data_IF_993565661290
#
_entry.id   IF_993565661290
#
_cell.length_a   1.000
_cell.length_b   1.000
_cell.length_c   1.000
_cell.angle_alpha   90.00
_cell.angle_beta   90.00
_cell.angle_gamma   90.00
#
_symmetry.space_group_name_H-M   'P 1'
#
loop_
_entity.id
_entity.type
_entity.pdbx_description
1 polymer ?
#
# COMPACT_ATOMS: atom_id res chain seq x y z
N UNK A 1 -40.08 -26.46 -24.04
CA UNK A 1 -39.83 -25.10 -24.13
C UNK A 1 -38.88 -24.90 -22.66
N UNK A 2 -38.99 -25.29 -22.00
CA UNK A 2 -38.58 -25.09 -20.43
C UNK A 2 -36.86 -25.53 -20.67
N UNK A 3 -36.52 -27.48 -20.80
CA UNK A 3 -35.40 -27.46 -21.02
C UNK A 3 -34.31 -26.72 -22.09
N UNK A 4 -34.43 -26.08 -22.93
CA UNK A 4 -34.20 -25.68 -23.84
C UNK A 4 -33.54 -24.31 -23.61
N UNK A 5 -34.66 -23.35 -22.58
CA UNK A 5 -34.56 -22.21 -21.58
C UNK A 5 -33.18 -22.74 -20.54
N UNK A 6 -33.12 -23.95 -19.94
CA UNK A 6 -32.51 -23.83 -18.97
C UNK A 6 -30.97 -24.11 -19.71
N UNK A 7 -31.14 -25.06 -20.85
CA UNK A 7 -29.64 -25.07 -21.30
C UNK A 7 -28.95 -23.88 -22.16
N UNK A 8 -29.65 -23.23 -22.13
CA UNK A 8 -29.00 -21.41 -23.09
C UNK A 8 -28.41 -20.93 -21.78
N UNK A 9 -29.67 -20.58 -20.56
CA UNK A 9 -28.98 -20.09 -19.50
C UNK A 9 -27.71 -20.48 -18.60
N UNK A 10 -27.73 -21.91 -18.84
CA UNK A 10 -26.44 -22.59 -17.93
C UNK A 10 -25.10 -22.73 -19.31
N UNK A 11 -25.38 -22.76 -20.41
CA UNK A 11 -24.21 -21.96 -21.49
C UNK A 11 -23.48 -20.70 -21.50
N UNK A 12 -24.61 -20.17 -21.10
CA UNK A 12 -24.34 -18.46 -20.87
C UNK A 12 -23.79 -18.16 -19.61
N UNK A 13 -23.96 -18.73 -18.27
CA UNK A 13 -23.50 -18.83 -17.80
C UNK A 13 -22.17 -19.49 -17.36
N UNK A 14 -21.50 -20.37 -18.13
CA UNK A 14 -20.56 -21.13 -18.33
C UNK A 14 -19.69 -20.11 -19.42
N UNK A 15 -20.04 -19.43 -20.16
CA UNK A 15 -18.91 -17.98 -21.11
C UNK A 15 -19.01 -17.72 -20.14
N UNK A 16 -19.09 -16.96 -19.57
CA UNK A 16 -19.30 -15.60 -18.65
C UNK A 16 -18.08 -15.36 -17.60
N UNK A 17 -18.11 -17.15 -16.68
CA UNK A 17 -17.58 -17.45 -16.13
C UNK A 17 -15.83 -17.64 -16.74
N UNK A 18 -16.05 -18.55 -17.96
CA UNK A 18 -15.25 -18.55 -18.56
C UNK A 18 -14.29 -17.19 -18.98
N UNK A 19 -14.88 -15.73 -19.46
CA UNK A 19 -14.49 -14.90 -19.89
C UNK A 19 -14.06 -13.82 -18.66
N UNK A 20 -14.77 -14.34 -17.34
CA UNK A 20 -14.24 -13.62 -16.09
C UNK A 20 -12.83 -14.06 -15.60
N UNK A 21 -12.55 -15.60 -16.10
CA UNK A 21 -11.41 -16.19 -15.46
C UNK A 21 -10.60 -15.96 -16.61
N UNK A 22 -10.25 -15.41 -17.85
CA UNK A 22 -9.38 -15.01 -18.44
C UNK A 22 -9.43 -13.54 -18.40
N UNK A 23 -10.43 -12.72 -18.20
CA UNK A 23 -10.07 -11.15 -17.48
C UNK A 23 -8.88 -11.45 -16.33
N UNK A 24 -8.97 -12.37 -15.07
CA UNK A 24 -8.63 -11.99 -13.95
C UNK A 24 -7.05 -12.17 -14.32
N UNK A 25 -6.66 -13.41 -15.45
CA UNK A 25 -5.28 -13.63 -15.90
C UNK A 25 -4.52 -12.58 -16.74
N UNK A 26 -5.48 -11.67 -16.86
CA UNK A 26 -5.19 -10.65 -18.20
C UNK A 26 -5.21 -9.40 -17.21
N UNK A 27 -5.43 -9.22 -16.46
CA UNK A 27 -5.34 -7.92 -14.95
C UNK A 27 -4.04 -8.07 -13.98
N UNK A 28 -4.05 -10.26 -13.83
CA UNK A 28 -2.80 -10.13 -13.13
C UNK A 28 -1.15 -10.15 -14.05
N UNK A 29 -1.22 -10.23 -15.35
CA UNK A 29 -0.32 -9.84 -16.02
C UNK A 29 -0.28 -8.06 -16.25
N UNK A 30 -1.17 -7.66 -16.33
CA UNK A 30 -0.77 -6.26 -16.39
C UNK A 30 -0.44 -5.54 -15.14
N UNK A 31 -0.63 -6.08 -13.75
CA UNK A 31 -0.37 -5.62 -12.67
C UNK A 31 1.27 -5.69 -12.13
N UNK A 32 1.96 -7.20 -12.84
CA UNK A 32 2.98 -7.72 -12.78
C UNK A 32 3.91 -6.72 -13.64
N UNK A 33 3.39 -6.41 -14.95
CA UNK A 33 3.98 -5.48 -15.83
C UNK A 33 3.98 -3.76 -14.98
N UNK A 34 3.35 -3.73 -14.49
CA UNK A 34 3.43 -1.84 -13.30
C UNK A 34 3.99 -2.10 -12.23
N UNK A 35 5.03 -3.09 -11.88
CA UNK A 35 5.82 -3.21 -10.51
C UNK A 35 4.38 -3.36 -9.68
N UNK A 36 3.86 -4.25 -9.88
CA UNK A 36 2.49 -5.04 -8.68
C UNK A 36 1.40 -3.79 -8.11
N UNK A 37 1.40 -2.70 -9.26
CA UNK A 37 0.53 -1.87 -8.41
C UNK A 37 -0.57 -1.51 -9.77
N UNK A 38 -1.93 -1.46 -9.12
CA UNK A 38 -2.72 -1.15 -10.14
C UNK A 38 -3.99 -0.26 -9.53
N UNK A 39 -3.97 0.93 -10.36
CA UNK A 39 -5.17 2.06 -10.33
C UNK A 39 -6.89 1.44 -9.77
N UNK A 40 -7.18 1.63 -8.96
CA UNK A 40 -8.77 1.08 -8.62
C UNK A 40 -9.41 1.13 -9.42
N UNK A 41 -9.19 2.68 -10.26
CA UNK A 41 -10.22 2.79 -11.18
C UNK A 41 -9.90 2.13 -12.93
N UNK A 42 -8.39 1.67 -13.06
CA UNK A 42 -8.53 0.76 -14.00
C UNK A 42 -8.80 -0.30 -14.10
N UNK A 43 -8.81 -0.87 -12.30
CA UNK A 43 -9.70 -2.18 -12.07
C UNK A 43 -10.94 -2.38 -12.68
N UNK A 44 -11.74 -1.04 -11.98
CA UNK A 44 -13.31 -1.00 -12.55
C UNK A 44 -13.66 -0.60 -13.92
N UNK A 45 -12.50 0.20 -14.84
CA UNK A 45 -12.84 0.38 -15.87
C UNK A 45 -12.48 -1.18 -16.74
N UNK A 46 -11.73 -2.03 -16.39
CA UNK A 46 -11.18 -3.42 -16.71
C UNK A 46 -12.66 -4.49 -16.88
N UNK A 47 -12.94 -4.24 -16.02
CA UNK A 47 -14.24 -5.35 -15.77
C UNK A 47 -15.49 -4.87 -15.83
N UNK A 48 -15.75 -3.40 -16.45
CA UNK A 48 -17.07 -2.45 -16.55
C UNK A 48 -17.72 -3.08 -17.61
N UNK A 49 -17.41 -4.09 -18.81
CA UNK A 49 -17.95 -4.44 -19.64
C UNK A 49 -18.84 -6.25 -18.78
N UNK A 50 -18.92 -6.42 -17.17
CA UNK A 50 -18.83 -7.61 -16.55
C UNK A 50 -19.63 -7.16 -15.55
N UNK A 51 -20.18 -5.88 -15.18
CA UNK A 51 -20.96 -5.37 -14.54
C UNK A 51 -21.15 -5.84 -13.54
N UNK A 52 -19.75 -6.40 -12.48
CA UNK A 52 -19.91 -6.98 -11.30
C UNK A 52 -20.25 -6.53 -10.07
N UNK A 53 -20.76 -7.01 -9.27
CA UNK A 53 -21.69 -6.90 -8.05
C UNK A 53 -20.76 -6.69 -7.22
N UNK A 54 -20.74 -5.44 -6.13
CA UNK A 54 -19.54 -4.62 -5.68
C UNK A 54 -19.07 -6.02 -4.87
N UNK A 55 -19.64 -6.88 -4.49
CA UNK A 55 -18.89 -8.24 -3.74
C UNK A 55 -18.36 -9.01 -4.35
N UNK A 56 -18.80 -9.18 -5.84
CA UNK A 56 -17.65 -9.89 -6.87
C UNK A 56 -16.05 -8.78 -6.95
N UNK A 57 -16.43 -7.61 -6.92
CA UNK A 57 -15.38 -6.56 -7.75
C UNK A 57 -14.51 -6.76 -6.30
N UNK A 58 -15.05 -6.80 -4.87
CA UNK A 58 -14.10 -7.03 -4.06
C UNK A 58 -13.19 -8.12 -4.07
N UNK A 59 -13.50 -9.87 -4.23
CA UNK A 59 -13.21 -11.03 -4.21
C UNK A 59 -12.26 -10.71 -5.71
N UNK A 60 -12.43 -9.74 -6.74
CA UNK A 60 -11.30 -9.45 -7.69
C UNK A 60 -9.96 -8.75 -6.57
N UNK A 61 -10.02 -7.50 -5.96
CA UNK A 61 -9.29 -6.98 -5.19
C UNK A 61 -8.69 -8.37 -4.49
N UNK A 62 -9.27 -9.10 -3.39
CA UNK A 62 -9.21 -9.44 -2.45
C UNK A 62 -7.94 -10.35 -3.36
N UNK A 63 -7.94 -11.18 -4.40
CA UNK A 63 -7.31 -12.12 -5.72
C UNK A 63 -5.72 -11.42 -5.65
N UNK A 64 -6.07 -10.03 -6.19
CA UNK A 64 -4.99 -9.63 -6.56
C UNK A 64 -4.21 -8.91 -6.18
N UNK A 65 -4.68 -8.48 -4.32
CA UNK A 65 -3.56 -8.72 -3.34
C UNK A 65 -3.43 -9.51 -2.67
N UNK A 66 -3.66 -10.86 -2.55
CA UNK A 66 -3.40 -12.31 -2.37
C UNK A 66 -1.99 -12.70 -3.41
N UNK A 67 -1.92 -12.50 -4.52
CA UNK A 67 -1.22 -12.85 -5.82
C UNK A 67 0.21 -11.38 -5.22
N UNK A 68 -0.18 -10.48 -4.52
CA UNK A 68 1.14 -9.98 -4.29
C UNK A 68 0.89 -8.36 -5.17
N UNK A 69 -0.29 -7.90 -5.79
CA UNK A 69 -0.42 -7.08 -6.12
C UNK A 69 -1.64 -6.06 -5.38
N UNK A 70 -0.95 -5.00 -5.35
CA UNK A 70 -1.22 -3.66 -4.67
C UNK A 70 -2.38 -2.50 -5.50
N UNK A 71 -3.45 -2.72 -4.76
CA UNK A 71 -4.24 -2.07 -5.31
C UNK A 71 -4.95 -0.34 -4.93
N UNK A 72 -4.31 0.28 -5.59
CA UNK A 72 -4.31 1.81 -5.19
C UNK A 72 -5.47 2.54 -5.23
N UNK A 73 -6.12 3.00 -4.55
CA UNK A 73 -7.47 3.51 -4.41
C UNK A 73 -7.24 5.13 -4.39
N UNK A 74 -6.98 5.51 -5.70
CA UNK A 74 -6.99 6.84 -5.84
C UNK A 74 -8.04 7.23 -6.11
N UNK A 75 -8.63 7.82 -5.68
CA UNK A 75 -10.18 8.38 -5.74
C UNK A 75 -10.16 10.23 -6.10
N UNK A 76 -10.15 10.21 -7.35
CA UNK A 76 -9.99 11.43 -7.96
C UNK A 76 -12.22 12.19 -7.16
N UNK A 77 -12.57 11.10 -6.50
CA UNK A 77 -13.54 11.91 -6.06
C UNK A 77 -13.71 12.25 -4.53
N UNK A 78 -14.23 13.32 -4.58
CA UNK A 78 -14.99 14.07 -3.22
C UNK A 78 -14.81 12.88 -1.79
N UNK A 79 -14.86 11.66 -1.94
CA UNK A 79 -15.26 10.28 -1.31
C UNK A 79 -14.08 10.37 0.06
N UNK A 80 -12.70 10.57 0.41
CA UNK A 80 -12.47 10.54 1.20
C UNK A 80 -13.05 11.24 2.50
N UNK A 81 -13.65 10.82 3.59
CA UNK A 81 -13.79 11.17 5.03
C UNK A 81 -13.83 12.06 5.28
N UNK A 82 -14.48 13.42 4.84
CA UNK A 82 -14.02 14.43 5.69
C UNK A 82 -13.43 14.63 7.27
N UNK A 83 -13.88 14.08 7.78
CA UNK A 83 -13.47 13.84 9.45
C UNK A 83 -11.79 12.65 9.10
N UNK A 84 -11.47 13.38 8.05
CA UNK A 84 -9.97 12.20 7.83
C UNK A 84 -9.41 12.85 6.74
N UNK A 85 -10.00 13.57 5.85
CA UNK A 85 -9.45 14.68 5.11
C UNK A 85 -8.85 15.48 5.94
N UNK A 86 -7.55 15.22 5.83
CA UNK A 86 -6.31 16.17 6.21
C UNK A 86 -6.13 17.18 4.80
N UNK A 87 -5.92 18.00 5.04
CA UNK A 87 -5.99 18.69 4.00
C UNK A 87 -5.12 18.40 3.04
N UNK A 88 -4.94 18.34 1.45
CA UNK A 88 -4.29 17.53 0.71
C UNK A 88 -3.11 18.91 0.77
N UNK A 89 -3.03 19.90 1.44
CA UNK A 89 -1.85 21.57 1.00
C UNK A 89 -0.45 20.45 2.14
N UNK A 90 -1.44 19.92 3.24
CA UNK A 90 0.06 19.36 4.54
C UNK A 90 1.09 19.14 3.64
N UNK A 91 2.12 19.53 3.05
CA UNK A 91 3.43 19.30 2.66
C UNK A 91 4.08 19.05 4.38
N UNK A 92 4.18 17.64 4.50
CA UNK A 92 4.21 17.48 5.85
C UNK A 92 6.25 18.16 5.96
N UNK A 93 6.36 18.91 6.65
CA UNK A 93 7.56 19.44 6.61
C UNK A 93 8.40 18.60 7.94
N UNK A 94 9.20 17.33 7.47
CA UNK A 94 9.59 16.36 8.24
C UNK A 94 10.62 17.13 8.98
N UNK A 95 11.13 18.24 8.69
CA UNK A 95 12.25 19.09 9.75
C UNK A 95 11.40 19.56 11.28
N UNK A 96 9.78 19.91 10.86
CA UNK A 96 9.26 20.65 12.24
C UNK A 96 8.39 19.23 12.82
N UNK A 97 8.68 18.14 12.44
CA UNK A 97 7.87 17.20 12.97
C UNK A 97 8.17 17.06 14.65
N UNK A 98 7.02 17.20 15.84
CA UNK A 98 6.53 17.48 16.95
C UNK A 98 6.80 16.18 17.03
N UNK A 99 7.37 15.51 18.01
CA UNK A 99 8.09 13.94 18.83
C UNK A 99 7.23 13.90 19.80
N UNK A 100 6.33 14.96 20.69
CA UNK A 100 5.80 15.17 21.78
C UNK A 100 4.92 13.67 21.52
N UNK A 101 4.51 13.37 22.82
CA UNK A 101 3.36 12.17 22.88
C UNK A 101 1.69 13.44 22.70
N UNK A 102 1.15 12.24 21.78
CA UNK A 102 -0.23 12.80 22.08
C UNK A 102 -1.50 13.37 22.96
N UNK A 103 -1.98 14.00 23.30
CA UNK A 103 -2.28 14.48 24.71
C UNK A 103 -3.99 13.14 24.28
N UNK A 104 -4.06 12.62 25.63
CA UNK A 104 -4.85 11.62 26.03
C UNK A 104 -4.30 9.72 26.01
N UNK A 105 -3.00 9.68 24.72
CA UNK A 105 -2.23 8.42 25.57
C UNK A 105 -1.33 8.84 26.45
N UNK A 106 -1.88 7.74 27.03
CA UNK A 106 -0.68 6.79 28.48
C UNK A 106 0.56 7.08 28.18
N UNK A 107 1.78 8.46 29.12
CA UNK A 107 3.01 7.78 28.63
C UNK A 107 3.72 6.87 29.30
N UNK A 108 3.40 5.45 28.48
CA UNK A 108 4.16 4.43 28.84
C UNK A 108 5.36 4.59 28.48
N UNK A 109 6.51 3.73 29.24
CA UNK A 109 8.16 3.79 28.83
C UNK A 109 8.40 3.31 27.60
N UNK A 110 7.71 2.31 26.90
CA UNK A 110 7.47 1.80 25.87
C UNK A 110 7.48 2.79 24.62
N UNK A 111 6.56 3.47 24.47
CA UNK A 111 6.52 4.78 23.44
C UNK A 111 7.15 5.99 23.52
N UNK A 112 7.68 6.49 24.62
CA UNK A 112 8.65 7.42 24.92
C UNK A 112 10.18 6.96 24.34
N UNK A 113 10.35 5.58 24.90
CA UNK A 113 11.38 4.70 24.27
C UNK A 113 12.21 4.92 23.09
N UNK A 114 10.70 4.31 22.16
CA UNK A 114 10.74 4.29 20.39
C UNK A 114 10.80 5.68 20.10
N UNK A 115 9.92 6.87 20.52
CA UNK A 115 10.63 8.20 20.21
C UNK A 115 11.56 8.71 20.54
N UNK A 116 12.72 8.41 21.64
CA UNK A 116 13.69 8.70 22.03
C UNK A 116 14.97 8.33 20.35
N UNK A 117 14.25 6.76 20.39
CA UNK A 117 15.10 5.95 19.52
C UNK A 117 15.07 6.50 18.17
N UNK A 118 14.39 6.95 17.42
CA UNK A 118 13.78 7.57 16.05
C UNK A 118 14.56 8.74 16.25
N UNK A 119 14.55 9.63 16.57
CA UNK A 119 14.77 11.17 17.45
C UNK A 119 16.55 10.95 16.76
N UNK A 120 17.19 10.03 17.13
CA UNK A 120 18.13 9.67 17.17
C UNK A 120 19.02 9.82 15.40
N UNK A 121 18.13 9.40 14.81
CA UNK A 121 18.65 9.14 13.15
C UNK A 121 18.44 10.43 12.16
N UNK A 122 19.61 11.13 11.79
CA UNK A 122 19.42 12.15 11.46
C UNK A 122 18.80 12.27 10.18
N UNK A 123 18.24 13.22 9.35
CA UNK A 123 17.28 13.56 8.37
C UNK A 123 17.96 13.70 7.15
N UNK A 124 17.41 12.92 6.21
CA UNK A 124 18.60 12.96 4.56
C UNK A 124 17.67 14.22 3.73
N UNK A 125 18.88 14.53 3.15
CA UNK A 125 18.60 15.49 1.98
C UNK A 125 18.21 15.23 0.83
N UNK A 126 17.55 15.73 -0.02
CA UNK A 126 16.98 14.93 -1.47
C UNK A 126 18.20 14.80 -1.85
N UNK A 127 19.61 14.90 -2.05
CA UNK A 127 20.26 14.31 -2.82
C UNK A 127 20.20 13.23 -2.23
N UNK A 128 20.47 12.59 -1.01
CA UNK A 128 20.81 11.41 -0.23
C UNK A 128 19.71 10.41 -0.49
N UNK A 129 18.78 11.34 -0.93
CA UNK A 129 17.68 10.12 -0.93
C UNK A 129 17.67 9.55 -2.42
N UNK A 130 18.06 10.39 -3.19
CA UNK A 130 17.76 10.28 -4.77
C UNK A 130 19.20 9.04 -4.82
N UNK A 131 20.23 9.13 -3.70
CA UNK A 131 21.68 8.52 -3.72
C UNK A 131 20.73 6.85 -3.62
N UNK A 132 20.32 7.14 -2.18
CA UNK A 132 20.04 6.19 -1.52
C UNK A 132 18.85 5.27 -2.49
N UNK A 133 18.29 5.62 -3.33
CA UNK A 133 17.30 5.27 -4.23
C UNK A 133 17.91 4.37 -5.49
N UNK A 134 19.18 5.06 -5.90
CA UNK A 134 19.85 4.33 -6.77
C UNK A 134 20.60 3.08 -6.45
N UNK A 135 21.33 3.30 -5.07
CA UNK A 135 20.93 1.68 -4.71
C UNK A 135 21.00 0.72 -4.46
N UNK A 136 19.52 1.25 -4.70
CA UNK A 136 18.29 0.24 -3.57
C UNK A 136 17.68 -0.36 -5.50
N UNK A 137 18.21 0.33 -6.94
CA UNK A 137 17.98 0.16 -7.96
C UNK A 137 18.66 -1.13 -8.60
N UNK A 138 20.42 -0.30 -8.38
CA UNK A 138 21.12 -1.52 -8.65
C UNK A 138 21.53 -2.75 -7.64
N UNK A 139 20.89 -2.99 -6.29
CA UNK A 139 20.69 -3.98 -5.39
C UNK A 139 19.88 -4.67 -6.52
N UNK A 140 19.19 -4.30 -6.59
CA UNK A 140 17.72 -5.38 -7.14
C UNK A 140 18.32 -6.09 -8.56
N UNK A 141 19.07 -5.15 -9.51
CA UNK A 141 19.30 -5.62 -11.06
C UNK A 141 20.58 -6.56 -10.26
N UNK A 142 21.32 -6.47 -9.20
CA UNK A 142 21.99 -7.31 -8.97
C UNK A 142 21.46 -8.64 -8.65
N UNK A 143 20.28 -8.59 -8.17
CA UNK A 143 19.70 -9.72 -7.53
C UNK A 143 19.04 -10.53 -8.71
N UNK A 144 18.47 -9.91 -9.77
CA UNK A 144 18.45 -10.85 -10.97
C UNK A 144 19.48 -10.96 -11.93
N UNK A 145 20.53 -10.20 -11.74
CA UNK A 145 21.85 -10.99 -12.53
C UNK A 145 22.51 -12.44 -11.62
N UNK A 146 22.47 -12.08 -10.52
CA UNK A 146 22.78 -13.52 -9.68
C UNK A 146 21.39 -14.36 -9.78
N UNK A 147 20.71 -14.73 -10.18
CA UNK A 147 19.55 -15.63 -10.38
C UNK A 147 19.66 -15.99 -11.70
N UNK A 148 19.91 -15.66 -12.51
CA UNK A 148 20.59 -15.74 -13.80
C UNK A 148 21.83 -16.24 -14.08
N UNK A 149 22.73 -15.75 -13.05
CA UNK A 149 24.57 -16.56 -13.18
C UNK A 149 23.94 -17.94 -12.19
N UNK A 150 23.34 -17.53 -11.23
CA UNK A 150 23.13 -19.54 -10.61
C UNK A 150 22.11 -20.47 -11.74
N UNK A 151 21.26 -20.04 -12.59
CA UNK A 151 20.75 -21.07 -13.42
C UNK A 151 21.68 -21.50 -14.12
N UNK A 152 23.05 -20.86 -14.86
CA UNK A 152 23.90 -21.18 -15.56
C UNK A 152 24.98 -21.91 -15.14
N UNK A 153 24.87 -21.95 -13.85
CA UNK A 153 25.97 -22.84 -13.24
C UNK A 153 26.11 -24.33 -12.87
N UNK A 154 24.81 -24.69 -13.22
CA UNK A 154 24.23 -26.44 -13.47
C UNK A 154 25.07 -26.88 -14.79
N UNK A 155 25.01 -26.52 -15.72
CA UNK A 155 25.68 -26.76 -16.73
C UNK A 155 27.01 -26.45 -17.40
N UNK A 156 27.56 -25.26 -16.45
CA UNK A 156 28.92 -24.76 -17.18
C UNK A 156 29.93 -25.73 -16.59
N UNK A 157 31.24 -25.41 -17.15
CA UNK A 157 32.23 -26.15 -17.00
C UNK A 157 33.59 -25.68 -15.88
N UNK A 158 34.09 -26.58 -14.93
CA UNK A 158 34.92 -26.13 -13.81
C UNK A 158 35.39 -24.45 -13.64
N UNK A 159 36.11 -24.50 -14.65
CA UNK A 159 36.79 -23.21 -15.61
C UNK A 159 35.27 -21.82 -14.91
N UNK A 160 33.78 -22.05 -15.94
CA UNK A 160 33.31 -21.04 -16.06
C UNK A 160 32.98 -21.38 -14.64
N UNK A 161 32.49 -21.91 -14.01
CA UNK A 161 32.13 -21.78 -12.58
C UNK A 161 32.66 -21.19 -11.71
N UNK A 162 34.19 -21.38 -11.38
CA UNK A 162 34.89 -20.38 -10.98
C UNK A 162 35.10 -18.72 -11.16
N UNK A 163 34.74 -18.30 -12.66
CA UNK A 163 34.10 -16.80 -12.55
C UNK A 163 33.20 -16.50 -12.47
N UNK A 164 31.85 -17.47 -12.69
CA UNK A 164 31.11 -16.86 -12.27
C UNK A 164 30.03 -17.19 -10.84
N UNK A 165 31.24 -17.49 -10.25
CA UNK A 165 31.43 -17.15 -8.67
C UNK A 165 31.83 -16.63 -7.89
N UNK A 166 32.93 -15.72 -9.18
CA UNK A 166 34.12 -14.34 -8.90
C UNK A 166 32.56 -13.23 -8.96
N UNK A 167 32.01 -13.44 -10.38
CA UNK A 167 31.05 -12.30 -10.53
C UNK A 167 30.07 -12.01 -9.44
N UNK A 168 29.35 -13.25 -8.85
CA UNK A 168 28.32 -13.27 -7.88
C UNK A 168 28.90 -12.83 -6.42
N UNK A 169 30.02 -12.80 -6.72
CA UNK A 169 30.64 -12.30 -5.34
C UNK A 169 30.77 -10.72 -5.12
N UNK A 170 30.90 -10.14 -6.41
CA UNK A 170 30.80 -8.70 -6.95
C UNK A 170 29.43 -8.42 -6.58
N UNK A 171 28.79 -8.91 -7.54
CA UNK A 171 26.86 -8.55 -7.09
C UNK A 171 26.47 -8.56 -6.11
N UNK A 172 26.98 -9.26 -5.23
CA UNK A 172 26.87 -9.49 -3.62
C UNK A 172 26.91 -8.17 -2.76
N UNK A 173 28.18 -7.46 -3.23
CA UNK A 173 28.17 -6.44 -2.60
C UNK A 173 27.17 -5.22 -2.91
N UNK A 174 27.39 -5.37 -4.28
CA UNK A 174 25.83 -4.48 -4.56
C UNK A 174 24.36 -5.13 -3.78
N UNK A 175 23.99 -6.21 -3.62
CA UNK A 175 22.76 -6.45 -2.93
C UNK A 175 23.05 -6.24 -1.75
N UNK A 176 24.11 -6.19 -1.08
CA UNK A 176 24.53 -5.80 0.64
C UNK A 176 24.35 -4.20 0.95
N UNK A 177 24.95 -3.41 -0.36
CA UNK A 177 24.60 -1.85 -0.32
C UNK A 177 23.00 -1.46 -1.05
N UNK A 178 22.43 -2.25 -1.86
CA UNK A 178 20.82 -2.24 -1.81
C UNK A 178 19.77 -2.12 -0.35
N UNK A 179 20.42 -3.20 0.41
CA UNK A 179 19.91 -3.46 1.65
C UNK A 179 20.17 -2.57 2.57
N UNK A 180 21.49 -1.94 2.64
CA UNK A 180 21.73 -1.39 3.53
C UNK A 180 20.61 -0.32 3.40
N UNK A 181 20.99 0.52 2.18
CA UNK A 181 20.15 1.72 1.67
C UNK A 181 18.53 1.83 1.75
N UNK A 182 18.17 0.47 2.01
CA UNK A 182 16.83 0.57 1.82
C UNK A 182 16.43 0.65 3.46
N UNK A 183 17.37 -0.16 4.40
CA UNK A 183 16.85 0.32 5.79
C UNK A 183 17.23 1.55 6.41
N UNK A 184 18.37 2.19 5.53
CA UNK A 184 18.62 4.18 6.16
C UNK A 184 17.57 4.82 5.74
N UNK A 185 16.91 4.52 4.33
CA UNK A 185 16.34 5.38 3.90
C UNK A 185 14.99 5.07 4.89
N UNK A 186 14.31 3.95 5.00
CA UNK A 186 13.41 3.66 6.15
C UNK A 186 13.05 4.62 7.34
N UNK A 187 14.70 3.91 7.99
CA UNK A 187 14.86 4.71 9.10
C UNK A 187 15.06 6.23 9.70
N UNK A 188 15.23 6.81 8.32
CA UNK A 188 15.51 8.08 8.83
C UNK A 188 13.96 9.03 8.39
N UNK A 189 12.99 7.87 7.96
CA UNK A 189 11.61 8.50 7.47
C UNK A 189 10.28 8.01 9.20
N UNK A 190 11.45 7.35 9.37
CA UNK A 190 10.07 6.59 10.62
C UNK A 190 9.19 7.96 11.69
N UNK A 191 10.09 9.19 11.67
CA UNK A 191 9.61 10.24 12.33
C UNK A 191 8.13 10.79 11.47
N UNK A 192 8.03 10.65 9.71
CA UNK A 192 7.13 10.95 9.47
C UNK A 192 5.78 10.22 9.54
N UNK A 193 5.95 9.02 9.77
CA UNK A 193 4.98 7.80 10.38
C UNK A 193 4.86 8.03 11.40
N UNK A 194 5.29 8.83 12.53
CA UNK A 194 4.69 9.30 14.00
C UNK A 194 4.29 10.18 13.49
N UNK A 195 4.40 11.44 12.79
CA UNK A 195 3.36 12.50 12.58
C UNK A 195 2.29 11.98 12.01
N UNK A 196 2.04 11.18 10.89
CA UNK A 196 1.19 10.72 10.60
C UNK A 196 -0.12 10.04 11.39
N UNK A 197 0.70 9.31 12.42
CA UNK A 197 0.10 8.60 13.03
C UNK A 197 -0.58 9.21 14.51
N UNK A 198 -0.32 10.24 14.70
CA UNK A 198 -0.77 11.00 15.94
C UNK A 198 -2.21 11.44 15.48
N UNK A 199 -2.72 12.04 13.97
CA UNK A 199 -3.74 12.02 13.76
C UNK A 199 -4.72 11.03 13.77
N UNK A 200 -4.66 9.90 13.90
CA UNK A 200 -5.36 8.73 14.09
C UNK A 200 -4.98 8.23 15.23
N UNK A 201 -4.85 8.72 16.54
CA UNK A 201 -5.28 8.26 17.36
C UNK A 201 -7.13 8.58 18.34
N UNK A 202 -7.36 8.05 19.20
CA UNK A 202 -8.36 7.72 19.74
C UNK A 202 -9.32 7.09 18.62
N UNK A 203 -9.00 6.63 17.65
CA UNK A 203 -9.63 5.47 17.05
C UNK A 203 -9.93 4.31 16.79
N UNK A 204 -9.66 3.63 18.31
CA UNK A 204 -9.99 2.25 18.60
C UNK A 204 -8.72 1.22 18.54
N UNK A 205 -7.43 2.17 18.08
CA UNK A 205 -6.24 1.76 18.13
C UNK A 205 -5.69 2.32 18.84
N UNK A 206 -3.94 1.19 19.75
CA UNK A 206 -3.20 1.88 20.50
C UNK A 206 -2.24 2.81 19.74
N UNK A 207 -1.68 3.73 20.14
CA UNK A 207 -0.77 4.45 19.27
C UNK A 207 0.30 3.91 18.55
N UNK A 208 1.05 3.03 19.22
CA UNK A 208 1.76 1.93 18.95
C UNK A 208 1.75 1.37 17.82
N UNK A 209 0.68 0.52 17.75
CA UNK A 209 -0.09 0.37 16.72
C UNK A 209 -0.35 0.64 15.62
N UNK A 210 -1.01 1.71 15.50
CA UNK A 210 -1.13 2.46 14.52
C UNK A 210 0.81 3.21 13.65
N UNK A 211 1.22 2.72 14.41
CA UNK A 211 2.56 4.06 14.18
C UNK A 211 3.47 2.25 13.51
N UNK A 212 3.18 1.14 14.27
CA UNK A 212 3.23 -0.05 13.83
C UNK A 212 2.97 -0.60 11.82
N UNK A 213 1.57 -0.09 12.02
CA UNK A 213 0.89 -0.26 10.80
C UNK A 213 1.13 0.48 9.89
N UNK A 214 1.09 1.86 10.59
CA UNK A 214 2.20 3.16 9.31
C UNK A 214 3.43 2.38 8.72
N UNK A 215 4.68 1.55 9.51
CA UNK A 215 5.50 1.65 9.10
C UNK A 215 5.86 0.07 8.25
N UNK A 216 4.88 -0.71 8.26
CA UNK A 216 4.66 -1.59 7.17
C UNK A 216 4.26 -0.66 5.78
N UNK A 217 3.01 0.50 6.20
CA UNK A 217 3.02 1.28 5.20
C UNK A 217 4.58 2.22 4.48
N UNK A 218 5.25 2.49 5.05
CA UNK A 218 6.18 3.08 5.23
C UNK A 218 7.50 1.81 4.35
N UNK A 219 7.42 0.69 4.30
CA UNK A 219 8.63 -0.12 4.30
C UNK A 219 7.57 -0.49 2.20
N UNK A 220 6.88 -0.73 2.53
CA UNK A 220 6.00 -0.55 0.96
C UNK A 220 6.71 0.53 -0.24
N UNK A 221 6.20 1.91 0.68
CA UNK A 221 6.71 2.97 -0.07
C UNK A 221 7.74 2.90 -0.35
N UNK A 222 8.73 2.65 0.47
CA UNK A 222 10.44 2.27 0.00
C UNK A 222 11.14 1.26 -0.72
N UNK A 223 10.24 0.29 -1.23
CA UNK A 223 10.56 -0.83 -2.11
C UNK A 223 9.67 0.04 -3.36
N UNK A 224 8.71 0.54 -3.31
CA UNK A 224 7.94 1.15 -4.49
C UNK A 224 8.40 2.39 -5.02
N UNK A 225 9.25 3.54 -4.45
CA UNK A 225 9.35 4.48 -4.79
C UNK A 225 10.56 4.34 -5.92
N UNK A 226 10.11 5.36 -6.59
CA UNK A 226 11.28 5.93 -8.28
C UNK A 226 11.04 7.57 -8.18
N UNK A 227 12.36 7.48 -7.99
CA UNK A 227 13.34 9.17 -8.07
C UNK A 227 12.93 9.36 -9.44
N UNK A 228 13.05 8.54 -10.57
CA UNK A 228 12.77 9.41 -12.05
C UNK A 228 12.09 10.19 -11.94
N UNK A 229 10.52 9.89 -11.32
CA UNK A 229 9.31 10.92 -11.12
C UNK A 229 9.71 12.03 -10.65
N UNK A 230 11.02 12.32 -10.18
CA UNK A 230 11.39 14.04 -9.53
C UNK A 230 10.04 14.08 -7.59
N UNK A 231 9.09 13.25 -7.75
CA UNK A 231 8.67 13.75 -6.16
C UNK A 231 9.90 13.73 -4.87
N UNK A 232 9.57 14.38 -3.98
CA UNK A 232 10.32 14.02 -2.95
C UNK A 232 9.54 12.87 -2.25
N UNK A 233 10.95 12.03 -1.41
CA UNK A 233 9.82 10.63 -0.73
C UNK A 233 8.84 10.80 0.07
N UNK A 234 9.28 11.71 0.77
CA UNK A 234 8.11 11.85 2.03
C UNK A 234 6.30 12.15 1.09
N UNK A 235 6.42 12.72 0.12
CA UNK A 235 5.08 12.90 -0.62
C UNK A 235 4.71 11.67 -0.96
N UNK A 236 5.12 10.60 -1.61
CA UNK A 236 5.14 9.55 -2.02
C UNK A 236 4.82 8.59 -0.73
N UNK A 237 5.35 8.30 0.40
CA UNK A 237 5.42 7.79 1.40
C UNK A 237 4.06 8.15 2.18
N UNK A 238 3.96 9.47 2.53
CA UNK A 238 2.72 10.02 3.18
C UNK A 238 1.63 9.42 2.61
N UNK A 239 0.94 9.25 1.46
CA UNK A 239 0.03 7.78 0.70
C UNK A 239 0.28 6.79 1.36
N UNK A 240 1.50 5.67 1.10
CA UNK A 240 0.70 4.47 1.71
C UNK A 240 1.14 4.58 3.05
N UNK A 241 1.44 4.89 4.31
CA UNK A 241 1.24 5.17 5.39
C UNK A 241 0.13 5.22 5.74
N UNK A 242 -0.73 7.08 5.57
CA UNK A 242 -1.80 7.00 5.66
C UNK A 242 -3.02 5.62 5.30
N UNK A 243 -2.67 5.06 3.97
CA UNK A 243 -3.62 3.93 3.91
C UNK A 243 -3.64 2.51 4.45
N UNK A 244 -2.33 2.18 4.93
CA UNK A 244 -1.97 1.11 5.80
C UNK A 244 -2.49 1.52 7.15
N UNK A 245 -2.36 2.85 7.67
CA UNK A 245 -2.92 2.91 9.07
C UNK A 245 -4.62 3.08 8.82
N UNK A 246 -5.31 3.49 7.81
CA UNK A 246 -6.69 3.80 7.48
C UNK A 246 -7.20 2.33 7.23
N UNK A 247 -6.51 1.30 6.64
CA UNK A 247 -7.41 0.00 6.21
C UNK A 247 -6.71 -0.74 7.88
N UNK A 248 -5.95 -0.47 8.69
CA UNK A 248 -5.71 -1.03 10.02
C UNK A 248 -7.03 -1.13 10.55
N UNK A 249 -7.04 0.56 11.28
CA UNK A 249 -8.48 0.91 12.02
C UNK A 249 -9.64 0.33 11.24
N UNK A 250 -9.90 -0.11 10.17
CA UNK A 250 -11.11 -0.55 9.14
C UNK A 250 -11.14 -1.87 9.59
N UNK A 251 -10.39 -2.67 9.67
CA UNK A 251 -10.02 -4.27 10.09
C UNK A 251 -9.69 -4.55 11.73
N UNK A 252 -9.39 -3.52 12.55
CA UNK A 252 -8.81 -3.99 13.73
C UNK A 252 -9.21 -3.47 14.58
N UNK A 253 -10.11 -2.30 15.00
CA UNK A 253 -10.63 -1.44 15.42
C UNK A 253 -11.96 -1.82 15.99
N UNK A 254 -12.31 -2.52 16.00
CA UNK A 254 -13.66 -3.12 16.73
C UNK A 254 -13.70 -4.19 17.00
N UNK A 255 -13.97 -4.45 18.02
CA UNK A 255 -14.21 -6.18 19.02
C UNK A 255 -15.17 -7.25 17.81
N UNK A 256 -15.58 -6.81 17.37
CA UNK A 256 -16.30 -7.87 16.40
C UNK A 256 -15.85 -6.86 14.97
N UNK A 257 -15.27 -7.85 14.26
CA UNK A 257 -14.61 -7.25 13.19
C UNK A 257 -15.58 -7.43 11.70
N UNK A 258 -15.47 -5.93 11.42
CA UNK A 258 -16.85 -5.71 10.15
C UNK A 258 -16.05 -5.59 8.87
N UNK A 259 -16.30 -6.38 7.29
CA UNK A 259 -15.62 -6.08 6.61
C UNK A 259 -15.20 -4.66 5.64
N UNK A 260 -14.19 -4.02 5.41
CA UNK A 260 -13.80 -3.02 5.06
C UNK A 260 -14.75 -2.46 4.35
N UNK A 261 -15.39 -3.14 3.25
CA UNK A 261 -16.13 -2.22 2.14
C UNK A 261 -17.59 -1.81 3.56
N UNK A 262 -18.34 -2.82 4.01
CA UNK A 262 -19.01 -2.41 5.35
C UNK A 262 -18.53 -1.14 6.13
N UNK A 263 -17.85 -0.93 6.44
CA UNK A 263 -16.80 0.16 7.29
C UNK A 263 -17.21 1.36 6.15
N UNK A 264 -16.66 1.17 4.65
CA UNK A 264 -16.85 2.55 3.81
C UNK A 264 -18.11 2.52 3.67
N UNK A 265 -19.22 1.65 3.42
CA UNK A 265 -20.32 2.16 3.45
C UNK A 265 -20.59 2.69 4.47
N UNK A 266 -20.81 2.11 5.82
CA UNK A 266 -21.12 3.12 6.74
C UNK A 266 -21.05 4.39 6.76
N UNK A 267 -19.16 4.97 6.44
CA UNK A 267 -18.77 6.13 7.13
C UNK A 267 -19.85 6.88 5.36
N UNK A 268 -19.93 6.21 4.64
CA UNK A 268 -20.34 6.99 3.59
C UNK A 268 -22.61 7.58 4.04
N UNK A 269 -22.75 6.32 4.54
CA UNK A 269 -23.75 6.89 5.26
C UNK A 269 -24.02 7.85 6.13
N UNK A 270 -22.81 7.52 6.95
CA UNK A 270 -22.87 9.07 8.36
C UNK A 270 -22.37 9.96 7.32
N UNK A 271 -21.80 10.25 6.63
CA UNK A 271 -21.37 11.67 5.74
C UNK A 271 -22.82 12.43 4.94
N UNK A 272 -23.79 11.50 4.13
CA UNK A 272 -24.46 11.57 3.72
C UNK A 272 -25.87 11.82 4.80
N UNK A 273 -25.78 11.54 5.52
CA UNK A 273 -27.05 11.58 6.99
C UNK A 273 -26.41 13.43 7.47
N UNK A 274 -25.33 12.98 7.69
CA UNK A 274 -24.95 14.89 8.20
C UNK A 274 -25.19 16.14 7.51
N UNK A 275 -25.23 15.91 5.94
CA UNK A 275 -24.99 16.80 5.05
C UNK A 275 -26.51 16.98 4.73
N UNK A 276 -27.51 16.08 5.30
CA UNK A 276 -29.14 16.08 5.01
C UNK A 276 -29.39 16.94 6.17
N UNK A 277 -29.09 16.51 7.23
CA UNK A 277 -28.78 17.14 8.67
C UNK A 277 -28.53 19.21 8.53
N UNK A 278 -27.75 18.96 7.75
CA UNK A 278 -27.32 20.52 7.65
C UNK A 278 -28.48 21.19 6.56
N UNK A 279 -28.72 20.30 5.82
CA UNK A 279 -29.76 21.22 4.37
C UNK A 279 -31.27 21.13 5.03
N UNK A 280 -31.65 19.62 5.54
CA UNK A 280 -33.07 19.79 6.21
C UNK A 280 -33.28 20.52 7.95
N UNK A 281 -31.52 20.41 8.65
CA UNK A 281 -32.33 21.35 10.01
C UNK A 281 -32.95 20.28 10.62
N UNK A 282 -33.47 18.70 10.26
CA UNK A 282 -33.41 17.40 11.22
C UNK A 282 -33.10 16.58 10.54
N UNK A 283 -33.38 15.55 11.67
CA UNK A 283 -32.56 13.99 11.43
C UNK A 283 -32.68 13.49 10.20
N UNK A 284 -32.66 12.89 9.10
CA UNK A 284 -33.66 12.80 8.12
C UNK A 284 -33.49 11.04 8.53
N UNK A 285 -35.13 10.52 7.79
CA UNK A 285 -35.84 9.63 7.66
C UNK A 285 -34.61 8.69 6.73
N UNK A 286 -34.80 6.88 6.83
CA UNK A 286 -34.58 6.07 5.77
C UNK A 286 -35.53 6.37 4.35
N UNK A 287 -36.12 7.07 4.35
CA UNK A 287 -37.49 7.24 3.10
C UNK A 287 -37.10 8.33 2.78
#
# INVERSE_FOLDING_TARGET
MAKKKEQKDMAQEQEQRLNFQQKLIEILELGKKKKNMLEYQEIADFFKDLNLDPEKFEMVIDYLEQNGIDVLKISNDDDVDDDIILDEEDEVEVEKIDLSVPEGVSVEDPVRMYLKEIGKVPLLSADEEIELAQNMEDGAVAIEKINVLKGRLDGASEEEKAEIKEEIKTLQRDVDKGADAKKRLAEANLRLVVSIAKRYVGRGMLFLDLIQEGNLGLIKAVEKFDYKKGYKFSTYATWWIRQAITRAIADQARTIRIPVHMVETINKLIRVSRQLLQELGREPSPE
#
